data_IF_282553021727
#
_entry.id   IF_282553021727
#
_cell.length_a   1.000
_cell.length_b   1.000
_cell.length_c   1.000
_cell.angle_alpha   90.00
_cell.angle_beta   90.00
_cell.angle_gamma   90.00
#
_symmetry.space_group_name_H-M   'P 1'
#
loop_
_entity.id
_entity.type
_entity.pdbx_description
1 polymer ?
#
# COMPACT_ATOMS: atom_id res chain seq x y z
N UNK A 1 -17.65 11.56 -2.53
CA UNK A 1 -18.04 10.21 -2.00
C UNK A 1 -16.36 9.51 -1.26
N UNK A 2 -16.29 8.35 -0.89
CA UNK A 2 -15.07 8.16 -0.37
C UNK A 2 -14.27 7.18 -1.68
N UNK A 3 -12.67 7.55 -1.10
CA UNK A 3 -12.19 7.04 -2.89
C UNK A 3 -12.13 5.99 -1.94
N UNK A 4 -12.13 4.57 -3.38
CA UNK A 4 -11.62 3.53 -2.69
C UNK A 4 -10.81 2.74 -3.78
N UNK A 5 -9.77 2.01 -3.44
CA UNK A 5 -8.54 1.53 -3.84
C UNK A 5 -9.10 0.42 -4.62
N UNK A 6 -8.18 -0.30 -5.86
CA UNK A 6 -8.74 -1.50 -6.25
C UNK A 6 -9.05 -3.03 -5.07
N UNK A 7 -8.22 -2.79 -4.24
CA UNK A 7 -8.33 -4.34 -3.40
C UNK A 7 -9.26 -3.88 -2.14
N UNK A 8 -10.03 -2.56 -1.96
CA UNK A 8 -10.76 -1.90 -1.21
C UNK A 8 -10.10 -2.17 -0.22
N UNK A 9 -9.18 -2.26 0.14
CA UNK A 9 -8.19 -1.78 1.81
C UNK A 9 -8.15 -0.33 1.66
N UNK A 10 -7.96 0.43 1.06
CA UNK A 10 -7.88 1.70 1.04
C UNK A 10 -9.32 2.53 0.89
N UNK A 11 -9.52 3.17 1.87
CA UNK A 11 -10.80 4.28 1.78
C UNK A 11 -10.42 5.52 2.35
N UNK A 12 -10.33 6.32 0.72
CA UNK A 12 -9.77 7.76 1.12
C UNK A 12 -10.79 8.72 0.64
N UNK A 13 -10.32 9.82 1.75
CA UNK A 13 -11.24 10.94 1.76
C UNK A 13 -10.86 12.58 2.14
N UNK A 14 -11.30 13.04 2.25
CA UNK A 14 -10.70 14.88 2.03
C UNK A 14 -11.48 14.83 3.46
N UNK A 15 -9.93 15.74 4.37
CA UNK A 15 -10.59 15.70 5.97
C UNK A 15 -10.51 17.32 5.88
N UNK A 16 -11.01 17.81 6.39
CA UNK A 16 -11.50 19.41 6.54
C UNK A 16 -10.51 19.82 7.69
N UNK A 17 -9.77 21.03 7.46
CA UNK A 17 -8.66 21.60 8.21
C UNK A 17 -8.99 23.00 8.58
N UNK A 18 -9.04 22.78 9.77
CA UNK A 18 -9.77 24.45 10.53
C UNK A 18 -8.77 25.56 10.13
N UNK A 19 -8.88 26.76 10.73
CA UNK A 19 -7.71 28.42 10.31
C UNK A 19 -6.34 28.06 11.20
N UNK A 20 -6.77 27.09 12.15
CA UNK A 20 -5.33 26.69 13.44
C UNK A 20 -4.30 25.66 12.55
N UNK A 21 -5.15 25.09 11.41
CA UNK A 21 -4.22 23.77 11.26
C UNK A 21 -4.52 22.11 11.25
N UNK A 22 -6.21 22.32 12.46
CA UNK A 22 -6.19 21.27 13.68
C UNK A 22 -7.35 20.47 12.34
N UNK A 23 -7.43 19.32 12.81
CA UNK A 23 -8.84 18.65 12.41
C UNK A 23 -9.93 18.33 13.01
N UNK A 24 -11.15 19.04 12.77
CA UNK A 24 -12.21 18.78 13.46
C UNK A 24 -12.15 17.23 13.78
N UNK A 25 -13.07 17.55 15.36
CA UNK A 25 -13.80 16.04 15.67
C UNK A 25 -14.48 15.65 14.69
N UNK A 26 -13.56 14.26 13.98
CA UNK A 26 -14.62 13.16 13.81
C UNK A 26 -16.09 13.29 13.71
N UNK A 27 -16.66 12.47 12.59
CA UNK A 27 -18.44 11.70 13.05
C UNK A 27 -17.67 10.46 13.07
N UNK A 28 -19.18 9.94 14.14
CA UNK A 28 -19.37 8.53 14.64
C UNK A 28 -19.30 7.58 13.75
N UNK A 29 -19.15 7.91 12.64
CA UNK A 29 -18.63 6.80 11.39
C UNK A 29 -16.57 6.84 11.14
N UNK A 30 -16.33 7.75 11.64
CA UNK A 30 -15.11 7.82 11.82
C UNK A 30 -14.66 8.58 10.72
N UNK A 31 -15.01 9.71 10.06
CA UNK A 31 -14.87 10.12 8.86
C UNK A 31 -14.88 11.82 8.99
N UNK A 32 -13.82 12.93 8.61
CA UNK A 32 -14.53 13.92 8.44
C UNK A 32 -14.83 14.75 7.43
N UNK A 33 -16.29 14.66 7.35
CA UNK A 33 -17.20 15.41 6.09
C UNK A 33 -17.00 16.68 5.74
N UNK A 34 -15.74 17.39 5.15
CA UNK A 34 -15.29 18.39 4.94
C UNK A 34 -16.85 19.67 4.73
N UNK A 35 -17.50 19.07 3.60
CA UNK A 35 -18.70 20.13 3.59
C UNK A 35 -20.13 20.69 4.64
N UNK A 36 -19.54 19.72 5.78
CA UNK A 36 -20.06 19.52 7.08
C UNK A 36 -19.89 21.22 8.23
N UNK A 37 -18.63 21.01 7.58
CA UNK A 37 -17.44 22.22 8.52
C UNK A 37 -17.85 23.68 7.45
N UNK A 38 -18.60 24.32 6.77
CA UNK A 38 -19.25 25.27 6.40
C UNK A 38 -19.03 26.48 6.88
N UNK A 39 -19.39 26.61 8.73
CA UNK A 39 -19.48 27.48 9.51
C UNK A 39 -21.16 27.47 9.68
N UNK A 40 -22.28 26.58 9.34
CA UNK A 40 -23.11 27.24 9.07
C UNK A 40 -24.19 27.01 11.05
N UNK A 41 -23.49 25.77 10.91
CA UNK A 41 -23.75 25.18 12.75
C UNK A 41 -22.29 25.02 13.17
N UNK A 42 -21.41 25.07 12.98
CA UNK A 42 -20.28 24.56 13.56
C UNK A 42 -19.07 25.70 12.73
N UNK A 43 -17.81 25.20 13.45
CA UNK A 43 -16.38 25.59 12.87
C UNK A 43 -16.35 25.69 11.26
N UNK A 44 -15.76 26.53 10.80
CA UNK A 44 -15.34 26.45 9.05
C UNK A 44 -14.20 26.01 8.79
N UNK A 45 -14.08 25.06 8.05
CA UNK A 45 -13.03 24.69 7.65
C UNK A 45 -12.38 25.65 6.46
N UNK A 46 -11.21 25.85 6.40
CA UNK A 46 -10.11 26.85 5.38
C UNK A 46 -9.47 26.01 4.66
N UNK A 47 -9.36 24.73 4.55
CA UNK A 47 -8.59 24.12 3.59
C UNK A 47 -8.90 22.39 3.88
N UNK A 48 -8.20 21.46 3.19
CA UNK A 48 -8.41 20.00 3.31
C UNK A 48 -7.29 19.64 3.05
N UNK A 49 -6.83 18.43 3.67
CA UNK A 49 -5.76 17.42 3.53
C UNK A 49 -6.91 15.58 2.73
N UNK A 50 -5.85 14.91 2.43
CA UNK A 50 -6.05 13.55 2.05
C UNK A 50 -6.00 12.96 3.52
N UNK A 51 -6.78 11.78 3.41
CA UNK A 51 -7.17 10.83 4.80
C UNK A 51 -7.51 9.46 4.33
N UNK A 52 -7.14 8.57 4.99
CA UNK A 52 -7.11 7.41 4.69
C UNK A 52 -7.82 6.65 6.13
N UNK A 53 -8.61 5.76 5.61
CA UNK A 53 -9.45 4.59 7.00
C UNK A 53 -8.01 4.29 7.59
N UNK A 54 -6.90 3.83 7.12
CA UNK A 54 -5.82 2.88 7.29
C UNK A 54 -5.30 4.24 8.54
N UNK A 55 -5.84 5.13 9.19
CA UNK A 55 -5.34 6.22 9.86
C UNK A 55 -4.46 7.34 9.19
N UNK A 56 -4.30 6.99 8.25
CA UNK A 56 -2.79 7.90 7.07
C UNK A 56 -3.46 9.52 6.88
N UNK A 57 -2.65 10.24 7.39
CA UNK A 57 -3.27 12.25 6.75
C UNK A 57 -1.99 12.70 5.88
N UNK A 58 -2.42 12.89 4.74
CA UNK A 58 -1.82 13.72 3.90
C UNK A 58 -1.24 14.68 4.72
N UNK A 59 0.39 14.85 4.54
CA UNK A 59 0.98 16.73 4.80
C UNK A 59 0.84 17.74 4.13
N UNK A 60 0.36 17.62 2.93
CA UNK A 60 -0.50 18.79 2.16
C UNK A 60 -1.59 19.21 2.34
N UNK A 61 -1.76 20.83 2.86
CA UNK A 61 -2.71 21.03 2.88
C UNK A 61 -3.53 21.41 1.44
N UNK A 62 -4.51 21.43 0.48
CA UNK A 62 -5.41 22.38 -0.11
C UNK A 62 -6.09 23.12 -0.39
N UNK A 63 -6.91 23.79 -1.63
CA UNK A 63 -7.59 24.73 -1.48
C UNK A 63 -8.79 24.05 -1.56
N UNK A 64 -9.40 24.65 -0.69
CA UNK A 64 -11.00 24.13 -0.32
C UNK A 64 -12.29 25.27 -0.99
N UNK A 65 -13.06 25.00 -1.54
CA UNK A 65 -14.02 25.58 -2.34
C UNK A 65 -15.20 25.24 -2.23
N UNK A 66 -16.20 25.69 -1.17
CA UNK A 66 -17.71 25.88 -0.66
C UNK A 66 -18.21 25.57 -1.66
N UNK A 67 -18.88 24.47 -2.53
CA UNK A 67 -19.93 24.62 -3.73
C UNK A 67 -19.39 24.50 -4.81
N UNK A 68 -17.88 23.96 -4.78
CA UNK A 68 -16.86 23.13 -5.99
C UNK A 68 -16.86 21.65 -5.30
N UNK A 69 -17.21 20.42 -5.05
CA UNK A 69 -16.66 19.13 -4.61
C UNK A 69 -15.65 18.75 -5.45
N UNK A 70 -15.57 19.00 -6.81
CA UNK A 70 -14.59 18.74 -7.87
C UNK A 70 -13.71 19.43 -7.61
N UNK A 71 -13.63 20.31 -7.73
CA UNK A 71 -12.41 21.46 -7.92
C UNK A 71 -11.79 20.96 -6.10
N UNK A 72 -12.64 20.83 -5.10
CA UNK A 72 -12.16 20.32 -3.58
C UNK A 72 -11.33 18.86 -3.56
N UNK A 73 -12.51 17.71 -4.24
CA UNK A 73 -11.53 16.40 -4.40
C UNK A 73 -10.54 16.41 -5.08
N UNK A 74 -10.78 17.28 -6.13
CA UNK A 74 -9.37 17.34 -7.35
C UNK A 74 -9.34 15.69 -8.12
N UNK A 75 -10.22 14.97 -8.40
CA UNK A 75 -10.17 13.49 -8.79
C UNK A 75 -9.79 13.50 -10.04
N UNK A 76 -8.51 12.54 -10.33
CA UNK A 76 -8.16 12.70 -11.36
C UNK A 76 -6.82 13.66 -11.87
N UNK A 77 -6.89 14.72 -11.05
CA UNK A 77 -5.94 15.31 -11.69
C UNK A 77 -4.27 15.29 -10.93
N UNK A 78 -3.66 15.66 -11.55
CA UNK A 78 -2.02 15.26 -11.19
C UNK A 78 -2.23 16.08 -9.79
N UNK A 79 -2.63 16.73 -8.84
CA UNK A 79 -2.55 17.31 -7.56
C UNK A 79 -3.44 17.63 -7.13
N UNK A 80 -3.52 17.36 -5.70
CA UNK A 80 -4.97 17.86 -4.81
C UNK A 80 -5.04 16.38 -3.58
N UNK A 81 -5.96 16.55 -3.11
CA UNK A 81 -5.76 15.83 -1.77
C UNK A 81 -6.24 14.34 -2.26
N UNK A 82 -7.20 14.07 -3.62
CA UNK A 82 -6.90 13.11 -4.15
C UNK A 82 -5.82 12.43 -4.80
N UNK A 83 -5.24 12.77 -5.58
CA UNK A 83 -3.74 12.93 -5.60
C UNK A 83 -2.83 12.09 -4.96
N UNK A 84 -2.41 12.77 -3.80
CA UNK A 84 -1.87 12.32 -2.34
C UNK A 84 -2.62 11.45 -1.87
N UNK A 85 -3.97 11.01 -2.28
CA UNK A 85 -4.26 9.93 -1.67
C UNK A 85 -3.75 8.66 -2.14
N UNK A 86 -4.08 8.60 -3.56
CA UNK A 86 -3.30 7.54 -4.62
C UNK A 86 -1.96 7.31 -4.23
N UNK A 87 -1.22 8.35 -4.41
CA UNK A 87 0.59 8.41 -4.00
C UNK A 87 0.19 7.61 -2.49
N UNK A 88 -0.17 7.94 -1.59
CA UNK A 88 -0.42 7.08 -0.53
C UNK A 88 -0.75 5.42 -0.80
N UNK A 89 -2.35 5.49 -1.44
CA UNK A 89 -2.11 4.35 -1.59
C UNK A 89 -0.56 3.10 -2.59
N UNK A 90 -0.61 4.09 -3.58
CA UNK A 90 1.15 3.39 -4.12
C UNK A 90 2.00 3.19 -3.57
N UNK A 91 2.33 3.62 -2.86
CA UNK A 91 3.32 3.44 -1.86
C UNK A 91 2.78 3.12 -0.52
N UNK A 92 1.91 2.25 0.19
CA UNK A 92 1.16 1.95 1.08
C UNK A 92 1.19 0.72 0.71
N UNK A 93 0.39 0.26 -0.36
CA UNK A 93 -0.11 -0.91 -1.45
C UNK A 93 0.84 -0.95 -2.35
N UNK A 94 2.08 -1.39 -2.06
CA UNK A 94 2.50 -2.60 -2.92
C UNK A 94 2.25 -3.64 -2.69
N UNK A 95 0.34 -3.34 -3.62
CA UNK A 95 -0.16 -4.63 -3.00
C UNK A 95 0.28 -5.97 -4.74
N UNK A 96 0.27 -7.19 -3.76
CA UNK A 96 0.26 -8.06 -4.63
C UNK A 96 -1.19 -8.38 -5.07
N UNK A 97 -1.59 -8.33 -6.63
CA UNK A 97 -2.94 -8.03 -7.43
C UNK A 97 -3.38 -9.72 -6.89
N UNK A 98 -5.06 -9.13 -6.77
CA UNK A 98 -6.13 -10.36 -5.92
C UNK A 98 -5.53 -11.50 -7.07
N UNK A 99 -6.13 -11.46 -7.86
CA UNK A 99 -5.66 -12.78 -8.70
C UNK A 99 -3.82 -13.78 -8.50
N UNK A 100 -3.09 -12.84 -8.08
CA UNK A 100 -1.64 -13.50 -7.16
C UNK A 100 -2.13 -13.85 -5.86
N UNK A 101 -3.08 -13.33 -5.35
CA UNK A 101 -3.19 -13.38 -3.55
C UNK A 101 -4.15 -15.15 -3.71
N UNK A 102 -4.96 -15.00 -4.81
CA UNK A 102 -6.18 -16.38 -5.05
C UNK A 102 -5.20 -17.39 -5.57
N UNK A 103 -3.78 -17.03 -6.21
CA UNK A 103 -3.30 -18.62 -6.88
C UNK A 103 -2.77 -19.29 -5.76
N UNK A 104 -2.15 -18.04 -4.59
CA UNK A 104 -1.30 -18.09 -3.42
C UNK A 104 -2.24 -19.05 -2.62
N UNK A 105 -3.36 -18.73 -2.31
CA UNK A 105 -4.16 -18.93 -1.15
C UNK A 105 -4.98 -20.64 -2.15
N UNK A 106 -5.00 -20.61 -3.19
CA UNK A 106 -5.43 -21.67 -3.66
C UNK A 106 -4.60 -23.43 -3.61
N UNK A 107 -2.83 -22.46 -4.26
CA UNK A 107 -2.12 -23.28 -3.84
C UNK A 107 -1.76 -24.15 -2.90
N UNK A 108 -1.59 -23.63 -1.89
CA UNK A 108 -1.93 -23.91 -0.11
C UNK A 108 -2.65 -24.59 0.06
N UNK A 109 -4.09 -24.34 -0.26
CA UNK A 109 -5.30 -25.13 -0.05
C UNK A 109 -5.03 -26.38 0.04
N UNK A 110 -4.53 -26.65 -1.62
CA UNK A 110 -4.21 -27.59 -2.01
C UNK A 110 -3.03 -29.02 -2.02
N UNK A 111 -2.34 -28.10 -0.84
CA UNK A 111 -0.89 -28.98 -0.65
C UNK A 111 -1.69 -29.38 0.78
N UNK A 112 -2.47 -28.88 1.64
CA UNK A 112 -2.94 -28.83 2.77
C UNK A 112 -3.66 -30.23 2.44
N UNK A 113 -4.79 -30.46 1.59
CA UNK A 113 -5.44 -31.73 1.07
C UNK A 113 -4.65 -32.36 0.71
N UNK A 114 -3.96 -32.61 0.29
CA UNK A 114 -3.09 -33.29 -0.28
C UNK A 114 -2.10 -34.40 1.16
N UNK A 115 -2.72 -33.77 2.58
CA UNK A 115 -2.00 -34.26 3.57
C UNK A 115 -3.19 -35.64 3.90
N UNK A 116 -4.10 -35.46 3.76
CA UNK A 116 -4.99 -36.40 4.58
C UNK A 116 -4.97 -37.89 3.86
N UNK A 117 -4.60 -37.88 2.39
CA UNK A 117 -4.60 -38.90 1.33
C UNK A 117 -2.96 -39.15 0.86
N UNK A 118 -2.28 -38.06 0.63
CA UNK A 118 -0.99 -38.32 -0.19
C UNK A 118 -0.08 -37.65 0.64
N UNK A 119 0.32 -37.96 1.97
CA UNK A 119 1.29 -37.13 2.91
C UNK A 119 2.51 -36.80 2.34
N UNK A 120 3.41 -37.95 1.78
CA UNK A 120 4.24 -38.13 0.94
C UNK A 120 4.28 -36.74 -0.23
N UNK A 121 3.33 -36.95 -0.96
CA UNK A 121 3.18 -36.10 -2.05
C UNK A 121 2.88 -34.43 -1.91
N UNK A 122 2.40 -34.18 -0.77
CA UNK A 122 2.45 -32.90 0.04
C UNK A 122 3.16 -32.30 0.17
N UNK A 123 4.28 -33.17 0.94
CA UNK A 123 5.60 -33.14 1.53
C UNK A 123 6.43 -33.01 0.51
N UNK A 124 6.71 -33.00 -0.81
CA UNK A 124 7.19 -32.60 -1.91
C UNK A 124 6.65 -31.83 -2.90
N UNK A 125 5.20 -31.27 -2.47
CA UNK A 125 4.78 -30.38 -3.33
C UNK A 125 5.31 -28.67 -2.43
N UNK A 126 4.98 -29.11 -1.20
CA UNK A 126 5.30 -27.87 -0.42
C UNK A 126 7.00 -27.80 -0.50
N UNK A 127 8.06 -28.49 -0.35
CA UNK A 127 9.14 -28.20 -0.61
C UNK A 127 9.49 -27.97 -1.84
N UNK A 128 8.99 -27.93 -2.94
CA UNK A 128 9.02 -27.96 -4.30
C UNK A 128 8.36 -25.88 -4.18
N UNK A 129 7.52 -25.66 -3.50
CA UNK A 129 6.96 -24.21 -3.33
C UNK A 129 7.46 -23.41 -2.51
N UNK A 130 8.54 -24.05 -1.17
CA UNK A 130 9.55 -23.43 -0.34
C UNK A 130 11.14 -22.93 -0.94
N UNK A 131 11.24 -23.74 -2.37
CA UNK A 131 12.51 -23.59 -3.17
C UNK A 131 12.05 -22.52 -3.99
N UNK A 132 10.86 -22.39 -4.63
CA UNK A 132 10.24 -20.96 -5.52
C UNK A 132 9.97 -19.96 -4.79
N UNK A 133 9.63 -20.22 -3.28
CA UNK A 133 9.44 -19.10 -2.72
C UNK A 133 10.51 -18.19 -2.53
N UNK A 134 11.52 -19.12 -2.26
CA UNK A 134 13.07 -18.35 -1.41
C UNK A 134 13.73 -17.45 -2.65
N UNK A 135 13.42 -18.42 -3.75
CA UNK A 135 14.24 -17.78 -5.59
C UNK A 135 13.69 -16.85 -5.47
N UNK A 136 12.27 -16.45 -5.72
CA UNK A 136 11.47 -15.67 -5.81
C UNK A 136 11.61 -14.12 -4.70
N UNK A 137 11.24 -14.52 -3.53
CA UNK A 137 11.80 -13.74 -3.01
C UNK A 137 13.18 -12.94 -2.81
N UNK A 138 14.35 -13.43 -3.53
CA UNK A 138 15.54 -12.84 -3.68
C UNK A 138 15.68 -11.66 -4.21
N UNK A 139 15.00 -12.65 -5.68
CA UNK A 139 14.70 -11.82 -6.52
C UNK A 139 14.19 -10.05 -6.19
N UNK A 140 12.85 -10.61 -5.80
CA UNK A 140 12.08 -9.43 -5.53
C UNK A 140 12.99 -8.30 -4.56
N UNK A 141 13.22 -8.91 -3.40
CA UNK A 141 14.15 -7.71 -2.34
C UNK A 141 15.46 -7.45 -3.17
N UNK A 142 16.15 -7.59 -4.18
CA UNK A 142 16.83 -7.32 -4.37
C UNK A 142 16.42 -6.22 -5.73
N UNK A 143 15.73 -6.27 -6.37
CA UNK A 143 14.99 -5.04 -7.70
C UNK A 143 14.10 -4.31 -6.43
N UNK A 144 14.00 -4.40 -6.01
CA UNK A 144 13.23 -3.28 -4.14
C UNK A 144 14.72 -2.36 -4.66
N UNK A 145 15.12 -3.20 -3.92
CA UNK A 145 16.81 -2.39 -3.51
C UNK A 145 17.12 -1.68 -5.11
N UNK A 146 17.42 -2.34 -6.30
CA UNK A 146 17.77 -1.70 -7.30
C UNK A 146 17.00 -0.47 -8.21
N UNK A 147 15.59 -0.84 -7.52
CA UNK A 147 14.81 0.97 -7.56
C UNK A 147 14.66 1.59 -6.56
N UNK A 148 15.63 1.63 -5.56
CA UNK A 148 15.86 2.56 -4.43
C UNK A 148 15.34 2.69 -3.37
N UNK A 149 14.41 1.45 -2.78
CA UNK A 149 13.32 1.03 -1.80
C UNK A 149 14.94 0.99 -0.54
N UNK A 150 14.49 1.47 0.92
CA UNK A 150 15.00 1.56 1.71
C UNK A 150 15.09 0.20 2.26
N UNK A 151 16.23 -0.46 2.89
CA UNK A 151 16.00 -1.87 3.96
C UNK A 151 14.51 -2.11 4.78
N UNK A 152 14.26 -0.54 5.43
CA UNK A 152 13.32 -0.60 6.11
C UNK A 152 12.00 -1.39 5.31
N UNK A 153 11.90 -0.39 4.32
CA UNK A 153 11.05 -0.61 3.16
C UNK A 153 10.92 -2.02 2.92
N UNK A 154 11.85 -2.71 2.22
CA UNK A 154 11.80 -3.93 2.11
C UNK A 154 11.71 -4.88 3.30
N UNK A 155 12.13 -4.84 4.26
CA UNK A 155 11.82 -5.48 5.48
C UNK A 155 10.24 -5.90 5.62
N UNK A 156 9.80 -4.53 5.92
CA UNK A 156 8.43 -4.92 6.23
C UNK A 156 7.66 -5.61 4.72
N UNK A 157 8.00 -5.49 3.63
CA UNK A 157 7.80 -6.51 2.66
C UNK A 157 7.22 -8.09 3.18
N UNK A 158 8.89 -8.35 3.71
CA UNK A 158 8.99 -9.59 4.12
C UNK A 158 8.51 -9.82 5.33
N UNK A 159 8.02 -9.02 6.11
CA UNK A 159 7.76 -9.25 7.61
C UNK A 159 8.99 -9.55 8.50
N UNK A 160 10.38 -9.06 8.20
CA UNK A 160 11.47 -8.87 8.75
C UNK A 160 11.86 -7.11 8.85
N UNK A 161 13.11 -7.14 10.03
CA UNK A 161 13.71 -5.81 10.22
C UNK A 161 14.83 -5.15 8.98
N UNK A 162 14.84 -4.33 8.78
CA UNK A 162 16.11 -3.91 8.12
C UNK A 162 17.15 -4.18 8.14
N UNK A 163 17.87 -4.74 9.19
CA UNK A 163 19.12 -5.67 9.06
C UNK A 163 18.79 -7.04 8.80
N UNK A 164 17.65 -7.77 8.76
CA UNK A 164 17.84 -8.86 7.93
C UNK A 164 17.52 -8.90 6.56
N UNK A 165 16.33 -7.83 6.07
CA UNK A 165 16.45 -7.57 4.76
C UNK A 165 17.64 -7.28 4.36
N UNK A 166 18.86 -6.70 5.17
CA UNK A 166 20.62 -6.00 4.45
C UNK A 166 21.00 -7.66 4.62
N UNK A 167 20.92 -8.46 5.60
CA UNK A 167 21.92 -9.26 5.41
C UNK A 167 20.84 -10.94 4.18
N UNK A 168 19.65 -10.76 4.18
CA UNK A 168 19.21 -11.34 2.94
C UNK A 168 19.05 -11.05 1.31
N UNK A 169 19.01 -10.22 1.61
CA UNK A 169 19.03 -9.11 -0.11
C UNK A 169 20.04 -8.23 -0.46
N UNK A 170 20.87 -7.81 0.51
CA UNK A 170 22.42 -7.05 0.21
C UNK A 170 23.67 -7.55 -0.41
N UNK A 171 23.53 -9.03 -1.11
CA UNK A 171 24.45 -9.42 -1.85
C UNK A 171 24.11 -8.87 -3.20
N UNK A 172 25.21 -8.34 -3.27
CA UNK A 172 25.25 -8.39 -5.29
C UNK A 172 26.13 -8.92 -6.23
N UNK A 173 25.24 -9.20 -7.04
CA UNK A 173 26.28 -10.02 -7.91
C UNK A 173 27.20 -9.15 -8.74
N UNK A 174 28.00 -9.06 -8.75
CA UNK A 174 29.03 -8.75 -9.56
C UNK A 174 29.67 -10.06 -10.46
N UNK A 175 29.38 -10.05 -11.52
CA UNK A 175 29.83 -11.18 -12.34
C UNK A 175 28.62 -12.00 -12.97
N UNK A 176 27.57 -11.69 -13.76
CA UNK A 176 27.19 -12.66 -15.29
C UNK A 176 26.99 -12.23 -16.50
N UNK A 177 28.16 -11.25 -16.78
CA UNK A 177 28.54 -10.61 -17.75
C UNK A 177 30.07 -10.75 -18.43
N UNK A 178 30.75 -12.00 -17.66
CA UNK A 178 31.86 -12.35 -18.64
C UNK A 178 31.44 -13.82 -18.97
N UNK A 179 31.20 -14.37 -20.28
CA UNK A 179 30.91 -15.69 -20.64
C UNK A 179 29.78 -15.56 -22.02
N UNK A 180 30.44 -14.58 -23.17
CA UNK A 180 29.94 -14.62 -24.24
C UNK A 180 31.06 -13.74 -25.46
N UNK A 181 32.06 -14.23 -25.17
CA UNK A 181 32.93 -13.78 -25.96
C UNK A 181 34.04 -14.53 -26.22
N UNK A 182 33.88 -15.57 -27.11
CA UNK A 182 35.39 -16.06 -27.71
C UNK A 182 35.36 -18.23 -28.24
#
# INVERSE_FOLDING_TARGET
MPWVDESGRHRGFPVAVLADGSEPARLPDGRTTWWLYNGADGPRATAVRAGCDCGWRGERVHVLDFGDDVATEAVGEATGPFADWEEHVDLAEGVVPHEVEELIAALVDRICDLTDGRPYAAARAAARFERAAGSTALLAGRRARSSMMTWEYIGRAFGCGPAEALERFGETFHDLDQGEEA
#
